data_IF_360108508158
#
_entry.id   IF_360108508158
#
_cell.length_a   1.000
_cell.length_b   1.000
_cell.length_c   1.000
_cell.angle_alpha   90.00
_cell.angle_beta   90.00
_cell.angle_gamma   90.00
#
_symmetry.space_group_name_H-M   'P 1'
#
loop_
_entity.id
_entity.type
_entity.pdbx_description
1 polymer ?
#
# COMPACT_ATOMS: atom_id res chain seq x y z
N UNK A 1 -4.65 -23.08 -2.51
CA UNK A 1 -5.11 -23.68 -2.16
C UNK A 1 -5.85 -23.66 -1.72
N UNK A 2 -6.31 -23.74 -1.49
CA UNK A 2 -7.17 -23.70 -1.59
C UNK A 2 -7.70 -23.34 -0.74
N UNK A 3 -8.33 -22.86 -1.01
CA UNK A 3 -9.06 -22.26 -0.51
C UNK A 3 -10.07 -22.30 -0.35
N UNK A 4 -10.03 -22.03 -0.29
CA UNK A 4 -10.90 -21.41 -0.77
C UNK A 4 -12.07 -21.18 0.09
N UNK A 5 -12.78 -22.09 0.37
CA UNK A 5 -14.11 -22.28 1.37
C UNK A 5 -13.53 -21.00 2.11
N UNK A 6 -12.72 -20.93 2.36
CA UNK A 6 -12.58 -19.97 4.01
C UNK A 6 -12.65 -18.39 3.24
N UNK A 7 -12.42 -18.27 1.99
CA UNK A 7 -12.93 -16.94 1.31
C UNK A 7 -14.34 -17.07 1.62
N UNK A 8 -15.69 -17.77 1.74
CA UNK A 8 -16.60 -17.16 2.10
C UNK A 8 -16.61 -16.68 3.50
N UNK A 9 -15.56 -17.12 4.19
CA UNK A 9 -15.60 -16.92 5.66
C UNK A 9 -14.61 -15.45 5.84
N UNK A 10 -14.55 -14.63 4.87
CA UNK A 10 -13.24 -13.48 5.07
C UNK A 10 -13.79 -13.21 6.21
N UNK A 11 -12.39 -12.88 6.65
CA UNK A 11 -12.25 -11.86 7.98
C UNK A 11 -11.73 -10.66 7.04
N UNK A 12 -12.82 -9.71 7.68
CA UNK A 12 -12.60 -8.21 7.12
C UNK A 12 -11.11 -7.67 7.30
N UNK A 13 -10.58 -6.94 6.44
CA UNK A 13 -9.30 -6.63 6.32
C UNK A 13 -9.12 -5.97 6.97
N UNK A 14 -10.36 -4.90 7.46
CA UNK A 14 -9.60 -3.68 8.51
C UNK A 14 -10.09 -4.47 10.16
N UNK A 15 -10.18 -5.51 10.21
CA UNK A 15 -10.17 -6.08 11.52
C UNK A 15 -8.82 -6.94 11.89
N UNK A 16 -8.57 -7.27 10.23
CA UNK A 16 -7.01 -8.43 10.80
C UNK A 16 -6.52 -8.13 9.57
N UNK A 17 -5.19 -7.24 9.44
CA UNK A 17 -4.81 -7.44 7.78
C UNK A 17 -4.02 -8.35 7.45
N UNK A 18 -3.78 -9.10 6.61
CA UNK A 18 -3.09 -10.51 6.48
C UNK A 18 -1.90 -10.02 6.01
N UNK A 19 -1.18 -10.97 5.92
CA UNK A 19 0.35 -11.04 5.36
C UNK A 19 0.37 -12.12 4.47
N UNK A 20 1.08 -11.57 2.94
CA UNK A 20 1.40 -12.63 2.06
C UNK A 20 2.57 -12.60 1.94
N UNK A 21 2.99 -13.85 1.38
CA UNK A 21 4.51 -13.83 1.12
C UNK A 21 4.64 -14.97 -0.05
N UNK A 22 6.06 -15.22 -0.58
CA UNK A 22 6.61 -16.12 -1.33
C UNK A 22 8.08 -16.14 -1.37
N UNK A 23 8.83 -16.90 -1.77
CA UNK A 23 10.25 -16.90 -2.03
C UNK A 23 11.13 -15.99 -1.77
N UNK A 24 10.36 -14.57 -2.50
CA UNK A 24 11.56 -13.71 -2.78
C UNK A 24 10.55 -12.42 -1.95
N UNK A 25 9.29 -11.88 -1.68
CA UNK A 25 8.73 -11.25 -1.66
C UNK A 25 7.92 -11.17 0.02
N UNK A 26 7.65 -10.52 0.63
CA UNK A 26 6.88 -10.11 1.62
C UNK A 26 5.99 -9.51 1.60
N UNK A 27 4.95 -9.56 1.81
CA UNK A 27 4.07 -8.24 1.96
C UNK A 27 3.10 -8.08 3.28
N UNK A 28 3.25 -6.85 4.08
CA UNK A 28 2.57 -7.06 5.01
C UNK A 28 2.66 -5.34 5.42
N UNK A 29 1.51 -5.60 6.64
CA UNK A 29 0.75 -4.14 6.88
C UNK A 29 2.27 -2.81 6.94
N UNK A 30 1.42 -1.85 6.89
CA UNK A 30 2.71 -0.83 6.71
C UNK A 30 3.15 -0.44 7.94
N UNK A 31 4.45 -0.04 8.14
CA UNK A 31 5.03 0.37 10.12
C UNK A 31 5.45 1.99 9.67
N UNK A 32 5.78 2.54 10.31
CA UNK A 32 6.30 3.97 10.88
C UNK A 32 7.64 3.80 10.04
N UNK A 33 8.83 2.77 10.91
CA UNK A 33 10.11 2.09 10.84
C UNK A 33 9.82 1.92 9.14
N UNK A 34 9.06 1.81 8.34
CA UNK A 34 9.71 1.36 6.82
C UNK A 34 9.78 2.74 6.24
N UNK A 35 9.77 4.05 7.15
CA UNK A 35 9.97 5.20 6.00
C UNK A 35 11.56 5.07 5.88
N UNK A 36 13.02 4.51 7.10
CA UNK A 36 14.13 4.50 5.91
C UNK A 36 14.74 4.00 5.00
N UNK A 37 13.25 2.88 4.88
CA UNK A 37 13.72 2.22 3.61
C UNK A 37 13.05 3.16 2.12
N UNK A 38 11.62 2.83 2.30
CA UNK A 38 10.85 3.77 1.82
C UNK A 38 10.87 4.94 1.22
N UNK A 39 12.09 5.91 1.75
CA UNK A 39 12.33 7.30 1.64
C UNK A 39 13.43 7.31 0.37
N UNK A 40 13.65 5.39 0.12
CA UNK A 40 14.37 5.67 -1.17
C UNK A 40 13.76 5.46 -2.40
N UNK A 41 12.88 4.75 -1.90
CA UNK A 41 11.43 4.67 -3.26
C UNK A 41 11.08 6.22 -3.60
N UNK A 42 10.62 6.80 -3.10
CA UNK A 42 9.38 7.85 -3.01
C UNK A 42 10.05 9.14 -3.20
N UNK A 43 11.62 9.35 -2.76
CA UNK A 43 12.10 10.41 -3.13
C UNK A 43 13.04 10.51 -4.41
N UNK A 44 13.04 9.18 -5.62
CA UNK A 44 13.36 9.00 -6.68
C UNK A 44 12.85 9.38 -7.69
N UNK A 45 12.92 11.11 -8.48
CA UNK A 45 12.35 11.83 -8.90
C UNK A 45 12.21 10.93 -10.61
N UNK A 46 12.72 10.27 -11.12
CA UNK A 46 12.72 9.60 -11.82
C UNK A 46 11.92 8.36 -12.30
N UNK A 47 11.06 7.68 -10.82
CA UNK A 47 9.65 7.26 -10.44
C UNK A 47 8.70 7.89 -10.69
N UNK A 48 8.52 9.11 -9.89
CA UNK A 48 7.43 9.94 -9.46
C UNK A 48 6.37 10.04 -11.11
N UNK A 49 6.70 9.86 -12.46
CA UNK A 49 5.82 10.11 -13.16
C UNK A 49 5.08 8.38 -13.10
N UNK A 50 5.56 7.62 -12.85
CA UNK A 50 5.09 6.10 -12.56
C UNK A 50 3.81 6.40 -11.46
N UNK A 51 4.52 7.26 -10.43
CA UNK A 51 3.83 7.38 -9.02
C UNK A 51 2.73 8.10 -9.33
N UNK A 52 2.39 8.82 -10.16
CA UNK A 52 1.22 9.96 -9.94
C UNK A 52 0.59 9.87 -11.38
N UNK A 53 0.26 8.32 -11.41
CA UNK A 53 -0.68 8.57 -13.14
C UNK A 53 -1.94 8.57 -12.55
N UNK A 54 -2.48 9.01 -11.39
CA UNK A 54 -3.56 9.05 -11.19
C UNK A 54 -4.40 10.47 -10.61
N UNK A 55 -3.38 11.09 -10.72
CA UNK A 55 -3.19 12.62 -9.91
C UNK A 55 -3.99 12.54 -8.63
N UNK A 56 -3.97 11.57 -7.94
CA UNK A 56 -4.64 11.26 -6.58
C UNK A 56 -5.25 12.65 -5.78
N UNK A 57 -5.83 13.67 -6.10
CA UNK A 57 -6.56 14.56 -5.67
C UNK A 57 -5.45 15.23 -5.34
N UNK A 58 -4.31 15.75 -6.34
CA UNK A 58 -3.55 16.74 -6.45
C UNK A 58 -1.91 16.37 -5.69
N UNK A 59 -2.19 15.66 -5.21
CA UNK A 59 -1.29 14.98 -4.41
C UNK A 59 0.32 14.36 -4.84
N UNK A 60 1.15 14.20 -4.83
CA UNK A 60 2.03 13.97 -5.73
C UNK A 60 2.53 12.59 -4.10
N UNK A 61 3.25 11.74 -4.85
CA UNK A 61 4.31 10.69 -4.54
C UNK A 61 5.53 10.91 -4.06
N UNK A 62 5.69 12.20 -4.19
CA UNK A 62 7.28 12.58 -3.98
C UNK A 62 7.45 12.85 -2.32
N UNK A 63 8.85 12.11 -1.92
CA UNK A 63 8.67 12.30 -0.13
C UNK A 63 10.27 12.29 -0.39
N UNK A 64 10.51 13.56 -0.21
CA UNK A 64 11.99 14.34 -0.22
C UNK A 64 13.03 13.68 0.95
N UNK A 65 12.54 13.14 2.05
CA UNK A 65 13.06 12.90 3.22
C UNK A 65 12.82 11.97 4.21
N UNK A 66 13.02 11.62 5.05
CA UNK A 66 12.47 10.43 6.02
C UNK A 66 11.33 11.05 7.00
N UNK A 67 11.29 12.48 7.19
CA UNK A 67 10.46 13.12 8.29
C UNK A 67 9.05 13.27 7.23
N UNK A 68 8.98 13.40 6.13
CA UNK A 68 8.31 13.47 5.08
C UNK A 68 7.52 12.42 4.73
N UNK A 69 8.84 10.85 4.67
CA UNK A 69 8.06 9.43 4.18
C UNK A 69 6.95 9.16 5.42
N UNK A 70 7.44 9.31 6.40
CA UNK A 70 6.57 8.83 7.58
C UNK A 70 5.50 10.15 8.04
N UNK A 71 5.10 10.95 7.77
CA UNK A 71 3.63 11.60 7.58
C UNK A 71 3.01 10.90 6.83
N UNK A 72 3.72 10.35 5.98
CA UNK A 72 2.95 9.79 4.87
C UNK A 72 2.46 8.21 5.33
N UNK A 73 3.15 7.87 5.99
CA UNK A 73 2.94 6.77 6.33
C UNK A 73 1.98 6.69 7.41
N UNK A 74 2.07 7.58 8.42
CA UNK A 74 1.01 8.23 9.80
C UNK A 74 -0.44 8.11 8.51
N UNK A 75 -0.66 8.99 7.59
CA UNK A 75 -1.71 9.41 7.14
C UNK A 75 -2.22 7.85 6.34
N UNK A 76 -1.22 7.06 6.10
CA UNK A 76 -1.81 5.71 5.69
C UNK A 76 -2.09 4.93 7.13
N UNK A 77 -2.06 5.19 7.87
CA UNK A 77 -2.29 4.24 9.24
C UNK A 77 -3.45 4.58 9.66
N UNK A 78 -3.64 6.17 9.50
CA UNK A 78 -4.79 6.26 9.68
C UNK A 78 -6.04 6.20 8.95
N UNK A 79 -6.01 6.68 7.54
CA UNK A 79 -6.53 6.09 6.63
C UNK A 79 -7.04 3.95 6.89
N UNK A 80 -6.14 3.74 7.06
CA UNK A 80 -6.76 2.43 7.53
C UNK A 80 -8.08 2.17 8.79
N UNK A 81 -7.64 2.60 9.40
CA UNK A 81 -8.26 2.94 10.81
C UNK A 81 -9.75 3.63 10.37
N UNK A 82 -9.66 4.94 9.59
CA UNK A 82 -11.34 4.69 9.54
C UNK A 82 -11.69 4.08 7.80
N UNK A 83 -10.96 3.08 7.50
CA UNK A 83 -11.22 1.97 6.63
C UNK A 83 -11.64 2.36 5.19
N UNK A 84 -10.50 3.53 4.61
CA UNK A 84 -10.38 4.36 3.60
C UNK A 84 -9.25 3.33 2.70
N UNK A 85 -8.77 2.89 2.82
CA UNK A 85 -7.61 1.78 2.05
C UNK A 85 -6.68 0.61 2.76
N UNK A 86 -6.12 0.12 2.46
CA UNK A 86 -5.19 -0.94 3.30
C UNK A 86 -3.84 -0.65 2.65
N UNK A 87 -3.02 -0.22 2.82
CA UNK A 87 -1.13 -0.61 1.88
C UNK A 87 -0.40 -1.25 2.59
N UNK A 88 0.04 -2.07 2.47
CA UNK A 88 0.80 -3.39 2.60
C UNK A 88 2.40 -3.04 2.13
N UNK A 89 3.18 -2.74 2.59
CA UNK A 89 4.82 -2.67 2.37
C UNK A 89 5.40 -3.67 1.88
N UNK A 90 6.26 -3.76 0.89
CA UNK A 90 6.67 -5.22 0.09
C UNK A 90 8.17 -5.54 0.80
N UNK A 91 8.55 -6.04 1.07
CA UNK A 91 9.63 -6.11 1.81
C UNK A 91 10.41 -7.44 0.46
N UNK A 92 11.60 -7.27 0.41
CA UNK A 92 12.51 -7.87 -0.22
C UNK A 92 13.50 -8.73 0.50
N UNK A 93 12.98 -10.01 0.80
CA UNK A 93 13.51 -11.23 1.66
C UNK A 93 14.96 -11.18 1.69
N UNK A 94 15.63 -11.30 0.37
CA UNK A 94 16.88 -11.56 0.09
C UNK A 94 17.65 -10.16 0.52
N UNK A 95 17.12 -9.41 0.18
CA UNK A 95 17.89 -7.74 0.89
C UNK A 95 17.17 -7.12 2.27
N UNK A 96 16.56 -7.52 2.52
CA UNK A 96 15.94 -7.38 3.80
C UNK A 96 15.82 -6.24 3.64
N UNK A 97 14.84 -5.33 2.99
CA UNK A 97 14.52 -3.96 2.42
C UNK A 97 13.57 -4.04 2.36
N UNK A 98 12.53 -2.67 2.58
CA UNK A 98 11.28 -2.45 1.94
C UNK A 98 11.81 -1.91 0.24
N UNK A 99 11.04 -2.53 -0.83
CA UNK A 99 11.43 -1.61 -1.76
C UNK A 99 10.12 -0.82 -2.37
N UNK A 100 9.08 -1.48 -1.99
CA UNK A 100 7.81 -0.69 -2.45
C UNK A 100 6.50 -0.65 -1.86
N UNK A 101 5.39 -0.47 -1.82
CA UNK A 101 3.92 -0.62 -1.81
C UNK A 101 2.99 -1.07 -2.94
N UNK A 102 1.77 -1.43 -2.17
CA UNK A 102 0.80 -1.78 -2.37
C UNK A 102 -0.43 -1.04 -1.97
N UNK A 103 -1.21 -0.77 -2.56
CA UNK A 103 -2.82 -0.09 -1.72
C UNK A 103 -3.81 -0.41 -2.74
N UNK A 104 -5.01 -1.07 -1.56
CA UNK A 104 -5.92 -1.65 -2.40
C UNK A 104 -6.82 -0.83 -0.91
N UNK A 105 -8.18 -0.43 -2.08
CA UNK A 105 -9.35 0.47 -1.91
C UNK A 105 -10.44 -0.05 -2.59
N UNK A 106 -11.85 0.08 -2.05
CA UNK A 106 -12.63 0.19 -2.59
C UNK A 106 -13.16 1.57 -3.28
N UNK A 107 -13.58 1.34 -4.65
CA UNK A 107 -14.36 2.56 -5.49
C UNK A 107 -15.79 2.21 -5.64
N UNK A 108 -16.64 3.29 -5.26
CA UNK A 108 -17.84 3.73 -5.22
C UNK A 108 -18.16 4.70 -5.69
N UNK A 109 -18.56 4.89 -7.28
CA UNK A 109 -19.37 6.04 -8.00
C UNK A 109 -20.06 5.53 -8.91
N UNK A 110 -20.89 6.42 -9.88
CA UNK A 110 -21.78 6.43 -10.34
C UNK A 110 -21.49 6.33 -11.97
N UNK A 111 -20.65 5.20 -11.99
CA UNK A 111 -20.34 4.66 -13.64
C UNK A 111 -20.08 3.12 -13.33
N UNK A 112 -19.77 2.87 -14.78
CA UNK A 112 -19.07 1.27 -14.97
C UNK A 112 -18.44 0.40 -14.00
N UNK A 113 -17.76 1.31 -13.01
CA UNK A 113 -16.94 1.02 -12.56
C UNK A 113 -17.04 0.78 -10.89
N UNK A 114 -18.57 1.05 -10.69
CA UNK A 114 -18.57 0.96 -9.15
C UNK A 114 -18.59 -0.23 -8.79
N UNK A 115 -18.16 -0.55 -7.14
CA UNK A 115 -18.03 -1.24 -6.32
C UNK A 115 -17.00 -2.51 -6.92
N UNK A 116 -16.12 -2.01 -7.16
CA UNK A 116 -15.29 -2.55 -7.86
C UNK A 116 -13.42 -2.37 -7.00
N UNK A 117 -13.18 -3.35 -6.63
CA UNK A 117 -11.69 -2.82 -5.72
C UNK A 117 -10.54 -2.37 -6.60
N UNK A 118 -9.66 -1.44 -6.04
CA UNK A 118 -8.86 -1.01 -6.74
C UNK A 118 -7.52 -1.42 -6.23
N UNK A 119 -6.72 -1.86 -7.33
CA UNK A 119 -5.25 -2.43 -6.73
C UNK A 119 -4.15 -1.24 -7.31
N UNK A 120 -2.96 -0.80 -6.69
CA UNK A 120 -2.02 0.67 -6.74
C UNK A 120 -0.72 0.01 -6.64
N UNK A 121 0.08 -0.08 -7.14
CA UNK A 121 0.90 -0.55 -6.77
C UNK A 121 2.35 0.28 -7.16
N UNK A 122 3.23 0.85 -5.77
CA UNK A 122 4.27 1.87 -5.96
C UNK A 122 5.84 1.27 -5.95
#
# INVERSE_FOLDING_TARGET
>A
MRETKQVNKMSDVYKNCPAFENDRFLLRFSQLNDASDLVSVYSDKNALPFFNSDNCHGDNFYYPNEERMREAIEFWLRSYSSKWFVRWTIIDKEAHKAIGSIEVFHRSANDDFNHVGVLRLD
#
